data_IF_943946098384
#
_entry.id   IF_943946098384
#
_cell.length_a   1.000
_cell.length_b   1.000
_cell.length_c   1.000
_cell.angle_alpha   90.00
_cell.angle_beta   90.00
_cell.angle_gamma   90.00
#
_symmetry.space_group_name_H-M   'P 1'
#
loop_
_entity.id
_entity.type
_entity.pdbx_description
1 polymer ?
#
# COMPACT_ATOMS: atom_id res chain seq x y z
N UNK A 1 33.03 -36.09 -13.70
CA UNK A 1 32.62 -34.45 -13.97
C UNK A 1 31.11 -34.67 -14.64
N UNK A 2 31.11 -36.17 -15.18
CA UNK A 2 29.66 -36.23 -14.97
C UNK A 2 28.45 -36.27 -14.03
N UNK A 3 29.19 -36.82 -13.10
CA UNK A 3 27.97 -36.93 -11.61
C UNK A 3 27.62 -35.61 -11.33
N UNK A 4 28.42 -34.42 -11.40
CA UNK A 4 27.93 -32.99 -10.75
C UNK A 4 27.08 -32.43 -11.75
N UNK A 5 27.00 -32.99 -13.69
CA UNK A 5 26.51 -32.19 -14.06
C UNK A 5 25.04 -32.42 -13.85
N UNK A 6 24.86 -33.82 -13.84
CA UNK A 6 23.63 -34.47 -13.08
C UNK A 6 22.83 -33.90 -11.66
N UNK A 7 23.56 -33.51 -10.83
CA UNK A 7 23.16 -32.96 -9.48
C UNK A 7 23.07 -31.85 -9.76
N UNK A 8 23.80 -31.30 -10.65
CA UNK A 8 22.90 -29.83 -11.12
C UNK A 8 21.64 -29.76 -12.12
N UNK A 9 21.67 -30.39 -12.73
CA UNK A 9 20.48 -30.15 -13.20
C UNK A 9 18.88 -31.21 -12.69
N UNK A 10 19.58 -31.94 -11.77
CA UNK A 10 18.43 -32.23 -10.67
C UNK A 10 17.69 -30.69 -9.81
N UNK A 11 18.73 -30.02 -9.50
CA UNK A 11 18.55 -28.77 -8.26
C UNK A 11 18.17 -27.96 -9.56
N UNK A 12 18.81 -27.45 -10.63
CA UNK A 12 17.76 -26.69 -11.74
C UNK A 12 16.81 -26.81 -11.80
N UNK A 13 16.43 -28.52 -12.29
CA UNK A 13 15.13 -28.93 -12.59
C UNK A 13 13.93 -28.76 -10.97
N UNK A 14 14.42 -29.36 -10.10
CA UNK A 14 14.00 -28.96 -8.84
C UNK A 14 13.51 -27.39 -8.49
N UNK A 15 14.38 -26.61 -8.43
CA UNK A 15 14.44 -25.20 -8.80
C UNK A 15 13.52 -24.51 -9.37
N UNK A 16 13.18 -25.43 -11.16
CA UNK A 16 12.17 -24.63 -11.69
C UNK A 16 11.10 -25.09 -11.19
N UNK A 17 11.01 -26.45 -10.82
CA UNK A 17 9.60 -26.82 -10.62
C UNK A 17 9.14 -26.05 -9.78
N UNK A 18 9.91 -25.82 -8.36
CA UNK A 18 9.77 -24.82 -7.57
C UNK A 18 9.06 -23.59 -7.38
N UNK A 19 9.42 -23.40 -8.81
CA UNK A 19 9.33 -21.76 -9.56
C UNK A 19 7.54 -22.12 -9.87
N UNK A 20 7.02 -22.70 -8.84
CA UNK A 20 5.44 -22.92 -8.92
C UNK A 20 4.81 -21.73 -9.13
N UNK A 21 4.13 -21.39 -9.71
CA UNK A 21 2.78 -20.40 -10.22
C UNK A 21 2.81 -19.66 -8.97
N UNK A 22 3.54 -18.46 -8.37
CA UNK A 22 3.38 -16.99 -7.48
C UNK A 22 2.05 -16.95 -7.96
N UNK A 23 1.00 -17.00 -7.16
CA UNK A 23 -0.20 -16.90 -7.32
C UNK A 23 -0.61 -14.98 -7.47
N UNK A 24 -0.53 -14.48 -8.17
CA UNK A 24 -0.48 -12.87 -8.50
C UNK A 24 -1.15 -12.51 -7.35
N UNK A 25 -0.68 -11.72 -6.62
CA UNK A 25 -1.42 -10.92 -5.43
C UNK A 25 -1.54 -9.63 -5.59
N UNK A 26 -2.71 -9.48 -5.52
CA UNK A 26 -3.20 -8.02 -6.24
C UNK A 26 -3.28 -6.91 -4.53
N UNK A 27 -3.32 -6.01 -4.52
CA UNK A 27 -3.76 -4.91 -3.18
C UNK A 27 -4.62 -4.19 -4.30
N UNK A 28 -5.52 -3.98 -3.20
CA UNK A 28 -6.87 -2.68 -3.13
C UNK A 28 -7.28 -2.05 -2.13
N UNK A 29 -7.27 -0.67 -2.24
CA UNK A 29 -7.89 0.20 -1.27
C UNK A 29 -8.83 0.81 -1.51
N UNK A 30 -9.79 1.28 -0.57
CA UNK A 30 -10.33 2.39 -0.95
C UNK A 30 -10.81 3.30 0.15
N UNK A 31 -11.65 3.93 0.86
CA UNK A 31 -11.99 4.90 2.24
C UNK A 31 -12.24 3.84 3.05
N UNK A 32 -12.88 2.99 2.54
CA UNK A 32 -13.89 1.82 3.62
C UNK A 32 -13.43 0.48 3.69
N UNK A 33 -12.39 0.04 2.38
CA UNK A 33 -11.81 -1.33 2.80
C UNK A 33 -10.05 -1.12 2.21
N UNK A 34 -9.59 -1.98 3.16
CA UNK A 34 -8.48 -2.68 2.24
C UNK A 34 -8.50 -4.10 1.97
N UNK A 35 -8.05 -4.73 0.58
CA UNK A 35 -7.98 -5.94 0.37
C UNK A 35 -6.76 -6.39 -0.31
N UNK A 36 -6.80 -7.93 0.18
CA UNK A 36 -5.59 -8.30 -0.71
C UNK A 36 -5.81 -9.46 -1.77
N UNK A 37 -5.92 -9.77 -2.58
CA UNK A 37 -6.31 -10.70 -3.65
C UNK A 37 -5.20 -11.73 -4.12
N UNK A 38 -5.76 -13.57 -4.23
CA UNK A 38 -4.27 -14.17 -4.76
C UNK A 38 -5.62 -15.05 -5.42
N UNK A 39 -4.76 -16.10 -6.33
CA UNK A 39 -5.19 -17.26 -6.84
C UNK A 39 -4.82 -18.22 -6.14
N UNK A 40 -4.39 -18.95 -4.79
CA UNK A 40 -3.72 -20.11 -4.12
C UNK A 40 -3.95 -21.41 -5.22
N UNK A 41 -5.44 -21.59 -6.10
CA UNK A 41 -5.19 -22.60 -7.20
C UNK A 41 -6.23 -21.53 -8.15
N UNK A 42 -5.78 -22.29 -9.37
CA UNK A 42 -6.83 -21.79 -11.07
C UNK A 42 -8.03 -21.48 -10.40
N UNK A 43 -8.54 -22.17 -9.84
CA UNK A 43 -10.36 -22.44 -9.33
C UNK A 43 -10.71 -21.34 -8.11
N UNK A 44 -10.13 -20.86 -7.66
CA UNK A 44 -9.94 -20.33 -6.46
C UNK A 44 -9.66 -19.21 -6.63
N UNK A 45 -10.68 -17.94 -6.01
CA UNK A 45 -10.26 -16.45 -5.39
C UNK A 45 -9.92 -16.26 -3.96
N UNK A 46 -8.70 -15.86 -3.49
CA UNK A 46 -8.69 -15.76 -1.76
C UNK A 46 -8.62 -14.49 -1.71
N UNK A 47 -9.21 -14.24 -0.80
CA UNK A 47 -9.55 -12.56 -0.61
C UNK A 47 -8.94 -11.87 1.23
N UNK A 48 -7.65 -11.54 1.68
CA UNK A 48 -7.73 -11.22 2.62
C UNK A 48 -8.03 -9.54 2.85
N UNK A 49 -9.25 -9.33 3.88
CA UNK A 49 -9.56 -8.02 3.43
C UNK A 49 -9.81 -7.48 5.20
N UNK A 50 -9.81 -6.16 5.21
CA UNK A 50 -9.98 -5.48 6.35
C UNK A 50 -10.69 -4.21 5.97
N UNK A 51 -11.95 -3.54 7.11
CA UNK A 51 -12.07 -2.45 7.24
C UNK A 51 -11.91 -1.25 7.62
N UNK A 52 -11.71 0.08 7.08
CA UNK A 52 -11.02 1.28 7.54
C UNK A 52 -11.77 1.69 8.70
N UNK A 53 -12.81 0.89 9.10
CA UNK A 53 -13.87 1.20 10.33
C UNK A 53 -14.44 0.13 10.42
N UNK A 54 -14.44 -0.19 11.84
CA UNK A 54 -15.14 -1.63 12.10
C UNK A 54 -16.46 -1.46 12.41
N UNK A 55 -16.57 -2.17 11.40
CA UNK A 55 -18.54 -2.28 11.21
C UNK A 55 -18.76 -4.11 11.23
N UNK A 56 -20.01 -4.64 11.16
CA UNK A 56 -20.42 -5.92 11.26
C UNK A 56 -20.65 -6.68 9.21
N UNK A 57 -20.14 -7.43 9.27
CA UNK A 57 -20.58 -7.90 7.91
C UNK A 57 -21.08 -8.74 7.67
N UNK A 58 -22.38 -8.81 7.75
CA UNK A 58 -23.55 -9.44 7.17
C UNK A 58 -23.33 -10.89 6.59
N UNK A 59 -22.96 -10.12 5.32
CA UNK A 59 -22.94 -11.38 4.08
C UNK A 59 -21.33 -10.51 3.50
N UNK A 60 -20.62 -11.92 2.52
CA UNK A 60 -19.91 -11.40 1.32
C UNK A 60 -20.27 -12.18 0.22
N UNK A 61 -20.37 -11.10 -1.32
CA UNK A 61 -20.61 -12.19 -2.11
C UNK A 61 -19.58 -11.37 -3.50
N UNK A 62 -19.30 -12.41 -4.30
CA UNK A 62 -18.83 -12.33 -5.21
C UNK A 62 -19.69 -12.62 -6.94
N UNK A 63 -19.66 -11.75 -7.90
CA UNK A 63 -20.17 -12.06 -9.06
C UNK A 63 -19.13 -11.74 -10.17
N UNK A 64 -19.47 -12.56 -11.49
CA UNK A 64 -18.60 -12.30 -12.57
C UNK A 64 -19.73 -12.35 -13.58
N UNK A 65 -20.61 -10.68 -13.82
CA UNK A 65 -21.47 -10.87 -14.81
C UNK A 65 -22.37 -11.13 -13.92
N UNK A 66 -23.62 -11.92 -14.44
CA UNK A 66 -24.50 -12.11 -14.00
C UNK A 66 -24.29 -13.79 -13.15
N UNK A 67 -23.13 -14.25 -13.11
CA UNK A 67 -22.93 -15.49 -12.65
C UNK A 67 -22.42 -15.13 -10.95
N UNK A 68 -23.01 -15.77 -9.79
CA UNK A 68 -23.15 -15.73 -8.53
C UNK A 68 -21.92 -17.00 -8.40
N UNK A 69 -20.76 -16.42 -7.61
CA UNK A 69 -19.80 -17.33 -7.50
C UNK A 69 -19.56 -17.94 -5.91
N UNK A 70 -19.96 -19.30 -5.56
CA UNK A 70 -19.59 -20.25 -4.12
C UNK A 70 -18.67 -19.37 -3.60
N UNK A 71 -19.12 -19.06 -2.63
CA UNK A 71 -18.09 -18.70 -0.95
C UNK A 71 -18.18 -20.15 -0.46
N UNK A 72 -16.27 -20.22 -0.72
CA UNK A 72 -15.97 -21.48 0.22
C UNK A 72 -15.73 -21.71 1.74
N UNK A 73 -15.67 -20.55 1.68
CA UNK A 73 -15.18 -20.16 3.21
C UNK A 73 -15.36 -18.58 3.57
N UNK A 74 -15.81 -18.23 4.92
CA UNK A 74 -15.55 -17.03 5.20
C UNK A 74 -15.22 -17.10 6.75
N UNK A 75 -13.86 -17.05 7.24
CA UNK A 75 -13.34 -16.81 8.59
C UNK A 75 -13.26 -15.28 8.75
N UNK A 76 -13.52 -14.74 9.88
CA UNK A 76 -13.50 -13.66 10.71
C UNK A 76 -11.66 -13.25 10.75
N UNK A 77 -10.78 -12.44 10.88
CA UNK A 77 -9.97 -12.43 11.56
C UNK A 77 -9.81 -11.87 12.98
N UNK A 78 -8.81 -12.55 13.63
CA UNK A 78 -7.83 -13.61 13.26
C UNK A 78 -8.35 -15.03 12.59
N UNK A 79 -7.84 -15.20 11.84
CA UNK A 79 -7.57 -16.54 11.48
C UNK A 79 -6.98 -17.60 12.01
N UNK A 80 -6.83 -18.89 12.02
CA UNK A 80 -6.05 -19.60 12.37
C UNK A 80 -4.58 -19.08 11.79
N UNK A 81 -3.54 -19.38 13.20
CA UNK A 81 -2.09 -18.77 12.43
C UNK A 81 -2.16 -17.56 12.32
N UNK A 82 -3.30 -16.36 11.79
CA UNK A 82 -3.18 -15.27 11.75
C UNK A 82 -2.47 -14.47 12.86
N UNK A 83 -1.41 -13.18 12.72
CA UNK A 83 -0.27 -12.67 13.85
C UNK A 83 -0.82 -11.19 13.11
N UNK A 84 -0.60 -10.45 13.87
CA UNK A 84 -0.47 -8.72 14.04
C UNK A 84 0.72 -8.10 14.46
N UNK A 85 1.83 -7.27 14.07
CA UNK A 85 2.94 -6.65 14.84
C UNK A 85 2.33 -5.45 14.87
N UNK A 86 2.51 -5.02 15.66
CA UNK A 86 1.89 -3.62 16.39
C UNK A 86 3.05 -3.01 17.14
N UNK A 87 3.62 -1.53 16.51
CA UNK A 87 4.67 -0.81 17.33
C UNK A 87 3.94 -0.41 17.46
N UNK A 88 3.96 0.55 18.76
CA UNK A 88 3.68 1.81 19.18
C UNK A 88 5.19 2.74 19.19
N UNK A 89 5.00 3.87 18.72
CA UNK A 89 6.56 4.75 18.42
C UNK A 89 5.88 6.09 19.33
N UNK A 90 6.76 6.30 20.23
CA UNK A 90 6.27 7.53 20.97
C UNK A 90 7.28 8.74 20.94
N UNK A 91 6.79 9.64 20.31
CA UNK A 91 7.49 11.28 20.49
C UNK A 91 7.47 11.51 21.50
N UNK A 92 8.93 11.64 22.09
CA UNK A 92 9.47 12.47 23.07
C UNK A 92 10.41 13.44 22.96
N UNK A 93 10.19 14.30 22.00
CA UNK A 93 10.84 15.05 21.86
C UNK A 93 10.57 16.98 22.74
N UNK A 94 10.82 17.43 22.77
CA UNK A 94 11.07 18.65 23.90
C UNK A 94 10.16 18.47 25.29
N UNK A 95 11.15 18.87 26.24
CA UNK A 95 11.11 18.67 27.80
C UNK A 95 9.91 19.01 28.21
N UNK A 96 8.88 19.97 27.51
CA UNK A 96 7.72 20.53 27.74
C UNK A 96 6.82 19.30 27.69
N UNK A 97 6.72 18.22 26.88
CA UNK A 97 5.96 17.14 26.58
C UNK A 97 6.17 16.18 28.18
N UNK A 98 6.68 16.59 29.25
CA UNK A 98 6.61 15.80 30.30
C UNK A 98 5.33 15.08 31.01
N UNK A 99 4.23 16.01 31.18
CA UNK A 99 2.70 15.92 31.28
C UNK A 99 1.99 15.20 29.84
N UNK A 100 2.47 15.36 28.91
CA UNK A 100 1.86 14.40 27.71
C UNK A 100 2.40 12.79 27.82
N UNK A 101 3.68 13.17 28.15
CA UNK A 101 4.25 11.33 28.59
C UNK A 101 3.90 10.88 29.68
N UNK A 102 3.79 11.58 30.57
CA UNK A 102 3.00 10.71 31.70
C UNK A 102 1.81 10.39 31.33
N UNK A 103 1.18 10.70 31.00
CA UNK A 103 -0.61 10.26 30.08
C UNK A 103 0.03 9.20 29.48
N UNK A 104 0.69 9.61 28.34
CA UNK A 104 0.88 8.02 27.45
C UNK A 104 1.47 7.19 28.14
N UNK A 105 2.01 6.79 28.86
CA UNK A 105 2.67 5.82 29.81
C UNK A 105 1.30 5.14 30.04
N UNK A 106 0.71 5.87 31.45
CA UNK A 106 -1.00 5.35 31.76
C UNK A 106 -1.83 4.90 30.10
N UNK A 107 -1.68 5.44 29.06
CA UNK A 107 -2.85 5.00 27.60
C UNK A 107 -2.31 4.11 27.34
N UNK A 108 -1.32 3.84 27.09
CA UNK A 108 0.13 2.87 26.64
C UNK A 108 -0.55 1.59 27.50
N UNK A 109 -0.11 1.50 28.76
CA UNK A 109 -1.28 0.39 29.98
C UNK A 109 -2.23 -0.15 29.22
N UNK A 110 -3.16 1.04 29.01
CA UNK A 110 -4.36 0.48 29.02
C UNK A 110 -4.89 -0.01 27.04
N UNK A 111 -4.00 0.44 26.60
CA UNK A 111 -4.15 0.11 24.82
C UNK A 111 -3.26 -1.68 24.87
N UNK A 112 -2.16 -1.73 25.64
CA UNK A 112 -1.54 -2.87 25.79
C UNK A 112 -2.75 -4.08 26.64
N UNK A 113 -3.31 -3.64 27.55
CA UNK A 113 -4.33 -4.31 27.89
C UNK A 113 -5.14 -4.98 27.28
N UNK A 114 -5.56 -4.56 26.19
CA UNK A 114 -6.56 -4.88 25.28
C UNK A 114 -5.70 -5.77 23.86
N UNK A 115 -4.35 -5.69 24.34
CA UNK A 115 -3.89 -6.89 23.54
C UNK A 115 -4.30 -8.17 23.31
N UNK A 116 -4.03 -9.12 22.74
CA UNK A 116 -4.67 -10.82 22.61
C UNK A 116 -3.55 -11.38 21.55
N UNK A 117 -3.35 -12.82 21.83
CA UNK A 117 -2.49 -13.75 21.54
C UNK A 117 -2.27 -13.64 20.52
N UNK A 118 -2.70 -13.13 19.37
CA UNK A 118 -2.10 -12.66 18.09
C UNK A 118 -1.77 -11.43 17.90
N UNK A 119 -1.48 -10.68 18.91
CA UNK A 119 -0.73 -9.61 18.98
C UNK A 119 0.59 -9.56 19.38
N UNK A 120 1.71 -9.28 18.52
CA UNK A 120 3.12 -8.90 18.66
C UNK A 120 3.10 -7.36 18.76
N UNK A 121 3.23 -7.05 20.01
CA UNK A 121 3.28 -5.74 20.58
C UNK A 121 4.76 -5.31 20.26
N UNK A 122 5.09 -3.85 20.15
CA UNK A 122 6.36 -3.91 20.48
C UNK A 122 6.59 -2.04 20.72
N UNK A 123 7.59 -1.28 21.60
CA UNK A 123 7.83 -0.17 21.54
C UNK A 123 8.95 0.84 21.59
N UNK A 124 8.35 1.57 20.43
CA UNK A 124 10.31 2.30 19.87
C UNK A 124 9.52 4.10 20.86
N UNK A 125 10.78 4.63 20.24
CA UNK A 125 10.82 6.02 21.05
C UNK A 125 11.43 7.12 19.72
N UNK A 126 11.10 8.52 19.65
CA UNK A 126 11.99 9.21 19.01
C UNK A 126 12.06 10.59 19.34
N UNK A 127 12.66 11.74 19.10
CA UNK A 127 13.80 12.75 19.32
C UNK A 127 14.55 12.81 18.52
N UNK A 128 15.80 13.26 19.06
CA UNK A 128 16.93 13.29 17.98
C UNK A 128 17.59 12.03 17.74
N UNK A 129 16.74 10.92 18.27
CA UNK A 129 17.44 10.15 17.59
C UNK A 129 15.86 8.73 17.38
N UNK A 130 16.21 7.90 17.05
CA UNK A 130 15.24 6.51 16.74
C UNK A 130 16.02 5.58 17.96
N UNK A 131 14.95 5.01 19.24
CA UNK A 131 15.69 3.47 19.79
C UNK A 131 14.28 2.73 20.26
N UNK A 132 14.42 1.61 19.41
CA UNK A 132 13.87 0.38 20.25
C UNK A 132 13.94 0.16 21.79
N UNK A 133 12.90 0.26 22.33
CA UNK A 133 12.77 -0.20 24.10
C UNK A 133 12.09 -1.45 24.52
N UNK A 134 11.29 -1.95 23.13
CA UNK A 134 11.34 -2.98 23.13
C UNK A 134 10.86 -3.79 21.88
N UNK A 135 11.34 -4.67 21.09
CA UNK A 135 11.40 -5.39 20.40
C UNK A 135 9.76 -5.74 20.05
N UNK A 136 9.55 -5.90 18.67
CA UNK A 136 7.95 -6.52 17.96
C UNK A 136 8.08 -8.08 18.60
N UNK A 137 6.90 -8.48 19.46
CA UNK A 137 6.79 -9.59 20.03
C UNK A 137 7.20 -10.01 21.79
N UNK A 138 8.07 -8.71 22.44
CA UNK A 138 7.79 -8.33 23.48
C UNK A 138 7.25 -9.03 24.50
N UNK A 139 7.94 -9.73 25.82
CA UNK A 139 6.13 -9.69 26.51
C UNK A 139 5.83 -8.63 27.15
N UNK A 140 4.13 -8.77 27.43
CA UNK A 140 3.48 -7.49 27.91
C UNK A 140 3.98 -7.03 28.87
N UNK A 141 4.97 -7.48 29.69
CA UNK A 141 5.60 -7.13 31.06
C UNK A 141 6.57 -6.21 31.18
N UNK A 142 7.37 -6.64 29.56
CA UNK A 142 8.64 -5.69 28.81
C UNK A 142 8.26 -4.51 28.06
N UNK A 143 7.46 -4.36 27.83
CA UNK A 143 6.50 -3.26 26.87
C UNK A 143 6.70 -2.53 27.64
N UNK A 144 5.56 -2.71 29.23
CA UNK A 144 5.07 -1.95 29.90
C UNK A 144 6.21 -1.55 30.91
N UNK A 145 7.39 -1.70 31.34
CA UNK A 145 8.48 -1.39 31.91
C UNK A 145 8.99 -0.87 31.23
N UNK A 146 9.12 -1.03 29.91
CA UNK A 146 9.94 0.12 28.86
C UNK A 146 9.78 1.43 28.63
N UNK A 147 7.67 1.37 28.69
CA UNK A 147 7.12 2.61 28.50
C UNK A 147 7.12 3.24 29.91
N UNK A 148 7.16 2.58 31.04
CA UNK A 148 7.40 3.34 32.17
C UNK A 148 9.15 4.32 32.58
N UNK A 149 10.01 3.78 31.07
CA UNK A 149 11.33 4.58 31.14
C UNK A 149 11.31 5.64 30.54
N UNK A 150 10.16 5.86 30.07
CA UNK A 150 9.74 7.40 28.78
C UNK A 150 9.93 8.39 29.24
N UNK A 151 10.89 9.73 28.90
CA UNK A 151 10.93 10.78 29.52
C UNK A 151 11.03 11.90 28.39
N UNK A 152 10.20 12.94 28.42
CA UNK A 152 10.80 14.12 27.69
C UNK A 152 12.12 14.20 27.53
N UNK A 153 12.69 14.73 25.86
CA UNK A 153 13.87 14.87 25.93
C UNK A 153 14.20 15.96 24.30
N UNK A 154 15.13 16.35 24.36
CA UNK A 154 15.67 16.91 22.83
C UNK A 154 14.59 18.05 22.04
N UNK A 155 15.14 18.82 21.35
CA UNK A 155 14.85 19.99 20.82
C UNK A 155 14.50 19.90 19.64
N UNK A 156 14.48 18.91 18.53
CA UNK A 156 14.29 19.21 17.16
C UNK A 156 13.20 17.50 17.01
N UNK A 157 12.52 17.43 15.93
CA UNK A 157 11.16 16.54 15.71
C UNK A 157 11.40 16.30 14.41
N UNK A 158 12.05 15.01 13.72
CA UNK A 158 12.29 14.42 12.99
C UNK A 158 11.74 13.18 12.76
N UNK A 159 10.14 13.26 12.72
CA UNK A 159 9.11 12.80 12.40
C UNK A 159 8.56 12.09 11.44
N UNK A 160 9.16 12.23 10.24
CA UNK A 160 9.21 11.58 8.56
C UNK A 160 10.01 10.52 9.27
N UNK A 161 11.48 10.72 9.09
CA UNK A 161 12.33 10.09 9.27
C UNK A 161 12.52 9.02 10.38
N UNK A 162 11.52 9.23 11.17
CA UNK A 162 11.87 8.13 12.58
C UNK A 162 10.11 7.35 12.11
N UNK A 163 9.35 8.30 11.35
CA UNK A 163 8.10 7.19 10.92
C UNK A 163 8.49 6.10 10.06
N UNK A 164 9.26 6.48 9.10
CA UNK A 164 10.14 5.61 7.91
C UNK A 164 11.26 4.38 9.00
N UNK A 165 11.66 5.19 9.62
CA UNK A 165 12.55 3.82 10.85
C UNK A 165 11.88 2.25 10.90
N UNK A 166 10.53 2.88 12.06
CA UNK A 166 9.37 2.25 12.37
C UNK A 166 8.69 1.42 11.58
N UNK A 167 8.62 2.49 10.31
CA UNK A 167 8.29 1.20 9.34
C UNK A 167 8.78 0.00 8.47
N UNK A 168 10.40 0.16 8.52
CA UNK A 168 10.83 -0.87 8.16
C UNK A 168 11.49 -2.38 9.02
N UNK A 169 10.96 -1.66 10.24
CA UNK A 169 10.89 -2.92 11.19
C UNK A 169 10.09 -3.45 10.99
N UNK A 170 8.77 -2.90 11.39
CA UNK A 170 7.11 -3.43 10.89
C UNK A 170 7.79 -4.33 9.71
N UNK A 171 7.72 -4.03 8.08
CA UNK A 171 8.37 -4.89 7.27
C UNK A 171 8.99 -5.67 6.65
N UNK A 172 9.97 -5.84 8.18
CA UNK A 172 10.46 -6.85 8.39
C UNK A 172 9.51 -8.41 9.13
N UNK A 173 8.51 -7.69 9.88
CA UNK A 173 8.05 -8.78 10.57
C UNK A 173 7.07 -9.73 9.53
N UNK A 174 7.03 -11.13 9.55
CA UNK A 174 6.15 -11.85 8.91
C UNK A 174 4.82 -11.81 9.23
N UNK A 175 4.23 -11.03 9.85
CA UNK A 175 2.81 -11.08 10.42
C UNK A 175 1.72 -10.77 9.52
N UNK A 176 0.76 -11.04 9.34
CA UNK A 176 -0.50 -10.55 8.01
C UNK A 176 -0.89 -9.33 7.89
N UNK A 177 -1.13 -8.64 9.20
CA UNK A 177 -1.64 -7.10 9.50
C UNK A 177 -0.36 -6.81 10.54
N UNK A 178 0.01 -5.34 10.08
CA UNK A 178 1.35 -4.64 10.36
C UNK A 178 0.71 -2.93 11.01
N UNK A 179 0.64 -2.78 11.91
CA UNK A 179 0.22 -1.39 12.32
C UNK A 179 1.62 -0.58 13.11
N UNK A 180 1.62 0.72 12.97
CA UNK A 180 2.46 1.77 13.63
C UNK A 180 1.41 2.82 14.36
N UNK A 181 1.70 2.54 15.46
CA UNK A 181 0.70 3.49 16.29
C UNK A 181 1.70 4.50 16.87
N UNK A 182 1.65 6.12 16.30
CA UNK A 182 2.15 6.65 16.31
C UNK A 182 1.86 8.26 17.24
N UNK A 183 2.55 7.98 18.64
CA UNK A 183 1.78 9.24 19.49
C UNK A 183 2.42 10.56 19.12
N UNK A 184 2.32 11.55 19.09
CA UNK A 184 3.11 12.48 18.97
C UNK A 184 2.06 14.07 18.46
N UNK A 185 2.31 15.49 18.31
CA UNK A 185 1.66 16.17 18.42
C UNK A 185 1.64 16.87 16.94
N UNK A 186 2.40 15.54 15.91
CA UNK A 186 2.63 16.09 14.30
C UNK A 186 3.59 17.24 13.98
N UNK A 187 4.09 18.07 14.82
CA UNK A 187 5.59 18.55 14.78
C UNK A 187 6.50 18.02 13.47
N UNK A 188 6.72 18.49 12.52
CA UNK A 188 7.98 17.78 11.99
C UNK A 188 8.59 18.66 10.95
N UNK A 189 9.77 18.89 11.38
CA UNK A 189 11.05 19.81 11.20
C UNK A 189 12.20 18.72 10.27
N UNK A 190 11.92 17.92 9.72
CA UNK A 190 12.44 16.98 8.76
C UNK A 190 13.01 18.16 7.80
N UNK A 191 13.82 17.87 7.25
CA UNK A 191 14.58 18.22 5.90
C UNK A 191 14.52 17.86 4.74
N UNK A 192 14.86 16.53 4.96
CA UNK A 192 15.15 15.70 3.96
C UNK A 192 14.20 14.60 3.39
N UNK A 193 13.20 14.77 4.22
CA UNK A 193 12.32 13.07 4.50
C UNK A 193 10.97 13.98 4.32
N UNK A 194 10.16 13.17 3.27
CA UNK A 194 8.69 14.24 3.28
C UNK A 194 7.57 13.53 3.75
N UNK A 195 6.46 13.82 3.70
CA UNK A 195 5.03 13.09 4.07
C UNK A 195 4.55 12.01 3.11
N UNK A 196 5.25 12.12 1.92
CA UNK A 196 5.07 11.15 0.52
C UNK A 196 5.44 9.96 0.87
N UNK A 197 6.98 10.01 1.23
CA UNK A 197 8.27 9.00 1.80
C UNK A 197 7.42 8.01 2.43
N UNK A 198 6.83 8.45 3.61
CA UNK A 198 6.65 7.76 4.53
C UNK A 198 5.08 7.05 4.25
N UNK A 199 3.96 7.36 3.70
CA UNK A 199 2.47 7.13 2.88
C UNK A 199 3.15 6.31 1.84
N UNK A 200 4.13 6.29 1.20
CA UNK A 200 4.85 5.32 0.11
C UNK A 200 5.49 4.25 0.65
N UNK A 201 6.27 4.36 1.60
CA UNK A 201 6.56 3.00 2.83
C UNK A 201 6.04 2.47 3.00
N UNK A 202 4.86 2.80 4.04
CA UNK A 202 3.74 2.48 4.88
C UNK A 202 2.96 1.42 4.06
N UNK A 203 2.66 2.31 2.37
CA UNK A 203 1.53 1.24 1.83
C UNK A 203 2.25 0.14 1.34
N UNK A 204 3.65 0.70 0.66
CA UNK A 204 4.49 -0.71 0.14
C UNK A 204 4.87 -1.61 1.04
N UNK A 205 4.74 -1.51 2.43
CA UNK A 205 5.00 -2.48 3.43
C UNK A 205 3.92 -2.99 4.29
N UNK A 206 2.71 -2.37 3.63
CA UNK A 206 1.11 -2.75 4.19
C UNK A 206 1.55 -2.72 5.82
N UNK A 207 1.72 -1.59 5.97
CA UNK A 207 1.55 -1.16 7.56
C UNK A 207 0.60 -0.19 7.35
N UNK A 208 -0.49 -0.04 8.27
CA UNK A 208 -1.09 0.78 8.59
C UNK A 208 -0.97 1.93 9.46
N UNK A 209 -0.80 3.35 9.77
CA UNK A 209 -0.55 4.03 10.59
C UNK A 209 -2.04 4.89 11.07
N UNK A 210 -1.34 4.48 12.66
CA UNK A 210 -2.62 5.39 13.72
C UNK A 210 -2.38 6.19 13.81
N UNK A 211 -2.28 7.50 13.81
CA UNK A 211 -2.03 8.74 14.65
C UNK A 211 -3.30 9.05 15.80
N UNK A 212 -1.88 8.98 16.94
CA UNK A 212 -2.61 9.22 18.40
C UNK A 212 -2.31 11.13 18.62
N UNK A 213 -3.58 12.19 18.65
CA UNK A 213 -2.67 13.19 18.76
C UNK A 213 -2.60 14.00 19.84
N UNK A 214 -1.00 14.82 20.05
CA UNK A 214 -1.30 14.99 21.76
C UNK A 214 -0.74 16.74 21.41
N UNK A 215 -1.68 17.45 20.48
CA UNK A 215 -1.58 19.25 20.84
C UNK A 215 -1.62 19.74 22.23
N UNK A 216 -0.47 20.61 22.90
CA UNK A 216 -0.20 21.04 23.64
C UNK A 216 -0.95 22.51 24.21
N UNK A 217 -1.33 22.74 22.78
CA UNK A 217 -2.16 24.20 22.41
C UNK A 217 -2.88 24.16 21.49
N UNK A 218 -4.01 24.88 21.55
CA UNK A 218 -4.79 25.43 20.23
C UNK A 218 -3.97 25.61 19.20
N UNK A 219 -3.08 26.79 19.04
CA UNK A 219 -2.58 26.81 17.97
C UNK A 219 -2.02 25.61 17.13
N UNK A 220 -1.25 24.93 18.02
CA UNK A 220 -0.50 23.38 17.79
C UNK A 220 -1.45 22.47 17.28
N UNK A 221 -2.39 22.86 17.22
CA UNK A 221 -3.56 21.63 16.81
C UNK A 221 -3.55 21.60 15.35
N UNK A 222 -3.36 22.20 14.34
CA UNK A 222 -2.94 22.62 12.99
C UNK A 222 -1.40 21.39 12.83
N UNK A 223 -0.81 20.93 13.71
CA UNK A 223 0.23 20.18 13.37
C UNK A 223 -0.56 18.37 13.58
N UNK A 224 -1.11 18.45 13.83
CA UNK A 224 -2.14 17.37 14.20
C UNK A 224 -2.43 17.22 12.78
N UNK A 225 -2.68 17.34 11.71
CA UNK A 225 -3.08 17.42 10.51
C UNK A 225 -2.17 16.48 9.54
N UNK A 226 -0.65 16.50 10.06
CA UNK A 226 0.68 15.73 10.07
C UNK A 226 0.17 14.12 9.89
N UNK A 227 -0.30 13.81 11.23
CA UNK A 227 -0.90 12.82 11.64
C UNK A 227 -2.23 12.70 11.51
N UNK A 228 -3.08 13.20 11.19
CA UNK A 228 -4.31 12.64 10.09
C UNK A 228 -4.38 12.15 9.01
N UNK A 229 -3.26 12.67 8.05
CA UNK A 229 -2.83 12.31 6.95
C UNK A 229 -2.19 10.93 6.90
N UNK A 230 -0.92 11.12 7.65
CA UNK A 230 -0.56 9.59 7.55
C UNK A 230 -1.19 8.84 7.76
N UNK A 231 -2.18 8.45 8.78
CA UNK A 231 -3.11 7.97 9.32
C UNK A 231 -4.53 7.85 8.06
N UNK A 232 -4.70 8.40 7.09
CA UNK A 232 -6.12 8.24 6.59
C UNK A 232 -5.23 8.07 5.40
N UNK A 233 -4.67 8.09 4.43
CA UNK A 233 -3.42 7.64 3.40
C UNK A 233 -3.12 6.57 3.49
N UNK A 234 -2.75 5.96 4.36
CA UNK A 234 -2.08 4.18 4.87
C UNK A 234 -3.25 3.66 5.51
N UNK A 235 -4.81 4.30 5.68
CA UNK A 235 -6.37 3.34 6.01
C UNK A 235 -6.01 3.31 7.39
N UNK A 236 -5.54 3.91 8.32
CA UNK A 236 -5.85 3.96 9.34
C UNK A 236 -7.01 4.65 10.12
N UNK A 237 -6.81 4.96 11.34
CA UNK A 237 -7.64 5.84 12.33
C UNK A 237 -6.84 7.02 12.46
N UNK A 238 -6.63 8.29 12.61
CA UNK A 238 -6.40 8.83 13.14
C UNK A 238 -7.57 9.72 14.70
N UNK A 239 -6.88 9.66 15.36
CA UNK A 239 -7.55 9.55 17.55
C UNK A 239 -6.87 10.86 17.68
N UNK A 240 -7.38 12.20 18.05
CA UNK A 240 -7.10 13.32 18.34
C UNK A 240 -7.55 13.15 20.03
N UNK A 241 -6.21 13.15 21.09
CA UNK A 241 -6.54 13.22 22.56
C UNK A 241 -7.29 14.80 23.18
N UNK A 242 -7.81 14.81 24.02
CA UNK A 242 -8.56 16.03 24.78
C UNK A 242 -7.77 17.12 25.26
N UNK A 243 -8.01 17.99 25.36
CA UNK A 243 -7.39 19.11 26.22
C UNK A 243 -6.52 18.69 27.86
N UNK A 244 -6.71 17.81 28.18
CA UNK A 244 -6.41 17.24 29.15
C UNK A 244 -5.19 15.68 28.83
N UNK A 245 -4.78 15.44 27.86
CA UNK A 245 -4.12 14.65 27.23
C UNK A 245 -5.02 13.40 26.75
N UNK A 246 -6.22 13.04 27.52
CA UNK A 246 -6.89 11.91 27.78
C UNK A 246 -7.64 11.43 26.07
N UNK A 247 -6.86 10.22 25.44
CA UNK A 247 -7.91 9.94 24.47
C UNK A 247 -9.37 9.51 24.57
N UNK A 248 -10.03 9.47 23.31
CA UNK A 248 -11.54 8.92 23.27
C UNK A 248 -11.86 7.51 24.26
N UNK A 249 -12.63 7.21 25.37
CA UNK A 249 -13.01 6.16 25.92
C UNK A 249 -13.67 5.26 24.87
N UNK A 250 -14.02 5.50 24.29
CA UNK A 250 -14.64 4.64 22.78
C UNK A 250 -13.74 4.04 22.16
N UNK A 251 -12.52 4.42 21.82
CA UNK A 251 -11.58 3.85 21.31
C UNK A 251 -10.17 3.23 22.44
N UNK A 252 -10.62 3.41 23.36
CA UNK A 252 -9.45 3.01 24.97
C UNK A 252 -9.85 1.50 24.98
N UNK A 253 -11.40 1.71 25.08
CA UNK A 253 -12.56 0.40 25.35
C UNK A 253 -11.92 -0.68 23.96
N UNK A 254 -11.22 -0.35 22.63
CA UNK A 254 -11.42 -1.28 21.79
C UNK A 254 -10.57 -0.78 20.36
N UNK A 255 -9.40 -0.88 20.84
CA UNK A 255 -8.04 0.24 20.28
C UNK A 255 -8.19 -0.72 18.60
N UNK A 256 -8.34 -1.82 19.09
CA UNK A 256 -7.61 -2.71 17.80
C UNK A 256 -9.07 -3.03 16.78
N UNK A 257 -9.83 -2.86 17.41
CA UNK A 257 -11.67 -2.94 16.92
C UNK A 257 -11.17 -2.89 15.22
N UNK A 258 -10.81 -2.06 14.62
CA UNK A 258 -10.48 -1.02 13.25
C UNK A 258 -9.63 -2.34 12.18
N UNK A 259 -8.06 -2.41 13.41
CA UNK A 259 -7.24 -3.19 12.49
C UNK A 259 -7.46 -4.33 12.80
N UNK A 260 -8.63 -5.03 13.90
CA UNK A 260 -9.10 -6.78 13.71
C UNK A 260 -9.89 -6.35 12.77
N UNK A 261 -10.97 -5.84 12.21
CA UNK A 261 -11.87 -6.23 11.23
C UNK A 261 -11.81 -6.69 9.85
N UNK A 262 -13.03 -7.42 9.91
CA UNK A 262 -12.55 -8.18 8.40
C UNK A 262 -12.46 -10.02 8.46
N UNK A 263 -11.65 -10.07 7.33
CA UNK A 263 -11.10 -11.19 7.56
C UNK A 263 -10.53 -12.19 5.96
N UNK A 264 -10.82 -13.63 5.98
CA UNK A 264 -10.39 -13.90 5.12
C UNK A 264 -11.94 -15.24 4.19
N UNK A 265 -12.06 -14.38 2.93
CA UNK A 265 -12.68 -15.08 2.37
C UNK A 265 -12.53 -15.35 0.94
N UNK A 266 -13.02 -16.78 0.76
CA UNK A 266 -12.70 -17.95 -0.58
C UNK A 266 -13.46 -18.12 -1.37
N UNK A 267 -13.35 -17.71 -2.48
CA UNK A 267 -14.52 -18.29 -3.85
C UNK A 267 -14.25 -19.32 -4.48
N UNK A 268 -15.37 -20.07 -4.82
CA UNK A 268 -15.02 -20.80 -6.08
C UNK A 268 -15.03 -20.30 -7.40
N UNK A 269 -14.05 -20.52 -8.39
CA UNK A 269 -14.14 -20.06 -9.53
C UNK A 269 -14.35 -20.91 -10.53
N UNK A 270 -15.04 -22.24 -9.96
CA UNK A 270 -15.03 -23.80 -11.09
C UNK A 270 -16.04 -23.42 -12.01
N UNK A 271 -17.02 -22.62 -11.08
CA UNK A 271 -17.97 -22.24 -11.85
C UNK A 271 -17.98 -21.51 -13.08
N UNK A 272 -17.54 -20.58 -13.22
CA UNK A 272 -16.99 -19.28 -14.28
C UNK A 272 -16.32 -20.69 -15.08
N UNK A 273 -15.48 -21.31 -14.73
CA UNK A 273 -14.84 -21.96 -15.78
C UNK A 273 -15.76 -23.00 -16.32
N UNK A 274 -16.55 -23.73 -15.10
CA UNK A 274 -17.65 -24.21 -16.01
C UNK A 274 -18.45 -23.34 -17.25
N UNK A 275 -19.17 -22.85 -16.84
CA UNK A 275 -19.69 -21.54 -17.90
C UNK A 275 -18.93 -21.09 -18.92
N UNK A 276 -18.05 -21.99 -19.40
CA UNK A 276 -17.08 -21.65 -20.72
C UNK A 276 -16.25 -20.49 -20.40
N UNK A 277 -16.24 -19.47 -19.33
CA UNK A 277 -15.18 -18.38 -19.12
C UNK A 277 -13.65 -18.40 -18.77
N UNK A 278 -13.33 -17.79 -19.46
CA UNK A 278 -11.80 -17.77 -19.73
C UNK A 278 -10.84 -16.53 -19.78
N UNK A 279 -9.65 -16.26 -19.56
CA UNK A 279 -8.88 -15.31 -19.50
C UNK A 279 -8.76 -14.40 -18.24
N UNK A 280 -8.28 -13.09 -18.80
CA UNK A 280 -8.50 -12.36 -17.79
C UNK A 280 -9.65 -11.81 -17.46
N UNK A 281 -10.83 -11.89 -16.56
CA UNK A 281 -11.85 -11.19 -15.83
C UNK A 281 -12.04 -10.66 -14.68
N UNK A 282 -12.74 -9.60 -14.39
CA UNK A 282 -13.16 -8.73 -13.25
C UNK A 282 -14.31 -9.46 -12.46
N UNK A 283 -14.40 -9.52 -11.18
CA UNK A 283 -14.99 -10.09 -10.32
C UNK A 283 -15.59 -8.99 -9.25
N UNK A 284 -16.79 -8.53 -9.36
CA UNK A 284 -17.18 -7.69 -8.43
C UNK A 284 -17.54 -8.77 -7.28
N UNK A 285 -17.13 -8.15 -6.41
CA UNK A 285 -17.18 -8.68 -4.54
C UNK A 285 -17.81 -7.56 -4.37
N UNK A 286 -18.77 -7.93 -3.25
CA UNK A 286 -19.60 -7.08 -2.32
C UNK A 286 -19.60 -7.82 -1.11
N UNK A 287 -19.76 -6.82 0.47
CA UNK A 287 -19.78 -6.83 1.49
C UNK A 287 -20.90 -6.01 2.02
N UNK A 288 -21.94 -6.74 2.32
CA UNK A 288 -22.68 -6.46 2.86
C UNK A 288 -23.10 -5.72 4.59
N UNK A 289 -23.32 -4.76 4.95
CA UNK A 289 -23.09 -3.79 5.49
C UNK A 289 -24.53 -3.44 6.74
N UNK A 290 -23.95 -2.96 7.96
CA UNK A 290 -25.23 -2.25 8.62
C UNK A 290 -25.66 -1.28 7.66
N UNK A 291 -24.83 -0.52 7.32
CA UNK A 291 -25.14 0.65 6.50
C UNK A 291 -25.23 0.58 5.30
N UNK A 292 -24.38 0.23 4.69
CA UNK A 292 -24.44 0.30 2.99
C UNK A 292 -23.30 -0.89 2.28
N UNK A 293 -23.88 -1.46 1.54
CA UNK A 293 -23.23 -1.93 0.90
C UNK A 293 -21.72 -1.85 0.43
N UNK A 294 -20.33 -2.14 0.91
CA UNK A 294 -19.36 -1.79 -0.09
C UNK A 294 -18.61 -2.93 -1.38
N UNK A 295 -17.88 -2.31 -2.12
CA UNK A 295 -17.71 -3.12 -3.47
C UNK A 295 -16.99 -3.02 -3.80
N UNK A 296 -15.91 -3.81 -4.75
CA UNK A 296 -14.90 -3.78 -5.46
C UNK A 296 -14.59 -4.64 -6.54
N UNK A 297 -13.74 -4.15 -7.55
CA UNK A 297 -13.38 -5.11 -8.69
C UNK A 297 -12.05 -5.78 -8.20
N UNK A 298 -12.24 -7.18 -8.51
CA UNK A 298 -10.93 -7.78 -8.08
C UNK A 298 -10.89 -8.51 -9.49
N UNK A 299 -9.11 -8.88 -10.04
CA UNK A 299 -8.55 -9.54 -11.25
C UNK A 299 -8.69 -10.36 -11.18
N UNK A 300 -8.93 -11.15 -11.65
CA UNK A 300 -8.60 -13.15 -11.96
C UNK A 300 -8.73 -13.52 -13.44
N UNK A 301 -7.73 -14.61 -13.73
CA UNK A 301 -6.88 -15.09 -14.22
C UNK A 301 -7.71 -16.65 -14.72
N UNK A 302 -8.85 -16.93 -15.31
CA UNK A 302 -9.42 -18.36 -15.22
C UNK A 302 -8.79 -19.43 -17.09
N UNK A 303 -8.49 -20.03 -16.23
CA UNK A 303 -7.84 -21.17 -17.19
C UNK A 303 -9.11 -21.88 -17.83
N UNK A 304 -9.36 -22.16 -19.47
CA UNK A 304 -10.04 -22.67 -20.15
C UNK A 304 -10.51 -23.87 -19.64
N UNK A 305 -11.44 -24.82 -19.48
CA UNK A 305 -11.62 -26.29 -19.53
C UNK A 305 -11.44 -27.55 -20.50
N UNK A 306 -10.01 -27.72 -20.55
CA UNK A 306 -10.17 -28.66 -21.52
C UNK A 306 -11.04 -29.79 -21.99
N UNK A 307 -11.77 -29.82 -23.40
CA UNK A 307 -12.73 -30.26 -23.65
C UNK A 307 -11.98 -31.45 -23.75
N UNK A 308 -11.78 -32.74 -22.67
CA UNK A 308 -11.49 -34.23 -23.13
C UNK A 308 -12.77 -34.71 -24.23
N UNK A 309 -12.36 -34.73 -25.40
CA UNK A 309 -12.52 -34.88 -26.77
C UNK A 309 -12.61 -36.72 -26.61
N UNK A 310 -13.82 -37.26 -26.67
CA UNK A 310 -14.22 -38.83 -27.06
C UNK A 310 -12.89 -39.83 -27.11
N UNK A 311 -13.25 -40.97 -26.23
CA UNK A 311 -12.77 -42.29 -26.79
C UNK A 311 -12.87 -42.39 -28.39
N UNK A 312 -11.56 -42.70 -29.09
CA UNK A 312 -11.33 -43.28 -30.27
C UNK A 312 -10.99 -44.63 -30.08
N UNK A 313 -11.57 -46.09 -30.47
CA UNK A 313 -11.15 -47.10 -30.23
C UNK A 313 -9.79 -47.48 -31.11
N UNK A 314 -8.98 -48.28 -30.64
CA UNK A 314 -7.82 -48.40 -31.61
C UNK A 314 -8.15 -49.44 -32.43
N UNK A 315 -7.99 -49.12 -33.27
CA UNK A 315 -7.61 -50.37 -35.12
C UNK A 315 -6.05 -50.25 -35.25
N UNK A 316 -6.15 -51.55 -34.86
CA UNK A 316 -4.57 -51.92 -34.81
C UNK A 316 -4.33 -52.08 -36.42
N UNK A 317 -3.12 -51.62 -37.16
CA UNK A 317 -2.44 -51.75 -37.86
C UNK A 317 -0.99 -51.79 -37.95
N UNK A 318 -0.40 -52.90 -38.89
CA UNK A 318 1.09 -52.64 -38.03
C UNK A 318 1.66 -51.74 -38.95
N UNK A 319 3.51 -51.74 -38.71
CA UNK A 319 4.26 -50.99 -38.97
C UNK A 319 4.85 -51.94 -40.02
N UNK A 320 6.02 -51.16 -40.93
CA UNK A 320 7.03 -51.36 -40.73
C UNK A 320 8.51 -50.16 -40.27
N UNK A 321 9.33 -50.06 -39.74
CA UNK A 321 10.53 -49.32 -39.85
C UNK A 321 10.97 -48.70 -41.15
N UNK A 322 11.91 -48.08 -41.26
CA UNK A 322 12.62 -46.85 -40.35
C UNK A 322 12.75 -45.68 -41.05
N UNK A 323 13.64 -44.70 -41.23
CA UNK A 323 15.24 -44.36 -40.80
C UNK A 323 14.95 -42.90 -39.87
N UNK A 324 16.50 -42.69 -39.29
CA UNK A 324 16.32 -41.74 -38.43
C UNK A 324 16.65 -40.03 -38.95
N UNK A 325 16.23 -39.01 -38.31
CA UNK A 325 17.12 -37.55 -38.02
C UNK A 325 16.96 -36.54 -39.01
N UNK A 326 16.28 -35.48 -38.89
CA UNK A 326 16.69 -34.11 -39.03
C UNK A 326 16.15 -32.99 -38.28
N UNK A 327 17.43 -32.87 -37.44
CA UNK A 327 17.50 -31.93 -36.21
C UNK A 327 17.19 -30.52 -36.77
N UNK A 328 16.02 -29.96 -35.86
CA UNK A 328 15.32 -28.91 -36.16
C UNK A 328 16.35 -27.65 -35.33
N UNK A 329 16.90 -26.54 -36.30
CA UNK A 329 17.56 -25.75 -35.62
C UNK A 329 17.06 -24.55 -35.53
N UNK A 330 15.67 -24.58 -35.77
CA UNK A 330 15.07 -22.94 -35.34
C UNK A 330 14.42 -22.59 -34.11
N UNK A 331 14.54 -23.73 -33.14
CA UNK A 331 14.63 -23.85 -31.57
C UNK A 331 15.69 -22.93 -31.06
N UNK A 332 16.72 -23.09 -31.65
CA UNK A 332 17.65 -21.64 -31.02
C UNK A 332 17.14 -20.08 -31.35
N UNK A 333 16.35 -20.00 -31.57
CA UNK A 333 15.94 -18.55 -32.04
C UNK A 333 14.79 -17.89 -30.96
N UNK A 334 14.07 -18.85 -30.74
CA UNK A 334 13.14 -18.40 -29.35
C UNK A 334 13.84 -17.85 -27.74
N UNK A 335 14.91 -18.23 -28.00
CA UNK A 335 15.10 -17.38 -26.36
C UNK A 335 15.71 -15.87 -27.01
N UNK A 336 16.27 -15.66 -28.12
CA UNK A 336 16.88 -14.83 -28.64
C UNK A 336 15.76 -13.36 -28.51
N UNK A 337 14.51 -13.89 -29.30
CA UNK A 337 13.07 -13.22 -29.13
C UNK A 337 12.38 -13.14 -27.65
N UNK A 338 12.33 -14.13 -27.20
CA UNK A 338 11.85 -13.87 -25.49
C UNK A 338 13.24 -12.86 -24.80
N UNK A 339 14.06 -12.93 -25.34
CA UNK A 339 15.12 -11.61 -24.61
C UNK A 339 14.93 -10.61 -24.99
N UNK A 340 14.48 -9.98 -26.00
CA UNK A 340 14.08 -9.07 -27.12
C UNK A 340 12.79 -8.65 -26.41
N UNK A 341 11.84 -9.43 -26.15
CA UNK A 341 10.61 -9.18 -26.20
C UNK A 341 11.00 -8.57 -24.42
N UNK A 342 11.32 -9.14 -23.51
CA UNK A 342 11.55 -9.09 -22.11
C UNK A 342 12.58 -7.71 -21.75
N UNK A 343 13.40 -7.29 -23.07
CA UNK A 343 14.20 -6.30 -22.98
C UNK A 343 13.16 -4.73 -23.12
N UNK A 344 12.13 -5.09 -24.26
CA UNK A 344 10.72 -4.37 -24.44
C UNK A 344 10.41 -4.08 -23.27
N UNK A 345 10.23 -4.95 -22.51
CA UNK A 345 8.97 -5.00 -21.30
C UNK A 345 9.70 -4.00 -19.96
N UNK A 346 11.43 -4.86 -20.08
CA UNK A 346 11.95 -4.18 -19.40
C UNK A 346 12.27 -2.36 -19.70
N UNK A 347 11.97 -1.75 -20.29
CA UNK A 347 11.41 -0.26 -19.74
C UNK A 347 10.28 0.00 -18.87
N UNK A 348 11.26 0.78 -17.97
CA UNK A 348 10.81 1.29 -17.07
C UNK A 348 10.22 2.48 -17.16
N UNK A 349 9.13 2.55 -16.62
CA UNK A 349 8.19 3.67 -16.99
C UNK A 349 8.94 5.02 -16.45
N UNK A 350 8.77 6.20 -17.52
CA UNK A 350 9.57 7.24 -17.19
C UNK A 350 9.65 8.08 -16.08
N UNK A 351 10.13 8.17 -15.39
CA UNK A 351 10.67 8.69 -13.81
C UNK A 351 10.22 10.71 -14.19
N UNK A 352 9.15 11.00 -13.83
CA UNK A 352 8.66 12.87 -13.67
C UNK A 352 8.24 12.97 -12.58
N UNK A 353 9.15 14.66 -12.74
CA UNK A 353 8.95 15.55 -11.75
C UNK A 353 8.84 16.28 -11.59
N UNK A 354 7.94 17.49 -11.00
CA UNK A 354 8.48 19.27 -11.12
C UNK A 354 9.12 19.33 -9.99
N UNK A 355 10.36 20.78 -10.61
CA UNK A 355 11.55 21.07 -9.82
C UNK A 355 11.35 22.83 -9.32
N UNK A 356 11.02 23.15 -8.43
CA UNK A 356 11.05 24.53 -8.08
C UNK A 356 12.31 25.35 -8.49
N UNK A 357 11.41 26.16 -9.20
CA UNK A 357 12.68 26.94 -10.15
C UNK A 357 13.61 27.79 -8.66
N UNK A 358 12.77 28.60 -8.11
CA UNK A 358 13.06 29.29 -6.58
C UNK A 358 14.02 28.43 -5.73
N UNK A 359 13.56 27.28 -5.57
CA UNK A 359 14.63 25.73 -5.10
C UNK A 359 14.78 25.09 -5.65
N UNK A 360 14.90 24.61 -6.16
CA UNK A 360 15.73 23.82 -7.03
C UNK A 360 16.08 22.24 -6.28
N UNK A 361 16.33 22.38 -4.92
CA UNK A 361 15.98 21.34 -3.98
C UNK A 361 14.76 20.67 -3.76
N UNK A 362 13.58 21.44 -3.85
CA UNK A 362 12.52 21.12 -3.68
C UNK A 362 11.96 20.36 -5.51
N UNK A 363 11.33 19.04 -4.69
CA UNK A 363 10.96 18.71 -5.91
C UNK A 363 9.58 17.77 -5.40
N UNK A 364 8.68 17.61 -6.58
CA UNK A 364 7.25 16.79 -6.61
C UNK A 364 7.38 15.54 -7.57
N UNK A 365 7.16 14.43 -7.33
CA UNK A 365 7.16 13.19 -8.08
C UNK A 365 5.88 12.97 -8.78
N UNK A 366 5.59 12.84 -9.94
CA UNK A 366 4.46 12.46 -10.31
C UNK A 366 4.30 11.30 -10.49
N UNK A 367 4.10 10.49 -9.48
CA UNK A 367 3.66 9.39 -9.88
C UNK A 367 2.51 8.88 -10.05
N UNK A 368 1.52 9.50 -9.47
CA UNK A 368 -0.01 9.32 -10.17
C UNK A 368 -0.33 9.79 -11.41
N UNK A 369 -1.92 8.74 -11.86
CA UNK A 369 -1.95 8.91 -13.39
C UNK A 369 -2.45 10.16 -13.67
N UNK A 370 -3.06 10.74 -12.38
CA UNK A 370 -3.55 12.09 -12.40
C UNK A 370 -3.07 13.10 -11.31
N UNK A 371 -2.40 14.52 -11.33
CA UNK A 371 -1.85 15.49 -10.11
C UNK A 371 -2.47 16.39 -10.23
N UNK A 372 -3.31 16.68 -9.49
CA UNK A 372 -3.99 18.02 -9.21
C UNK A 372 -3.45 19.43 -8.47
N UNK A 373 -3.14 20.56 -9.41
CA UNK A 373 -2.31 21.89 -8.38
C UNK A 373 -3.10 22.84 -8.35
N UNK A 374 -2.79 23.27 -7.30
CA UNK A 374 -3.57 24.44 -6.47
C UNK A 374 -3.49 24.72 -5.23
N UNK A 375 -3.97 25.94 -4.88
CA UNK A 375 -3.57 26.59 -3.00
C UNK A 375 -4.63 26.06 -2.26
N UNK A 376 -5.61 25.23 -2.92
CA UNK A 376 -6.94 24.42 -1.73
C UNK A 376 -6.19 22.86 -1.44
N UNK A 377 -5.94 22.63 -0.01
CA UNK A 377 -5.65 21.71 0.12
C UNK A 377 -5.42 20.45 -0.30
N UNK A 378 -6.63 20.27 -1.14
CA UNK A 378 -7.12 18.83 -1.21
C UNK A 378 -6.53 18.89 -2.78
N UNK A 379 -5.71 19.78 -3.20
CA UNK A 379 -4.91 19.29 -4.38
C UNK A 379 -3.51 18.59 -4.17
N UNK A 380 -3.36 17.88 -5.14
CA UNK A 380 -2.05 16.90 -4.68
C UNK A 380 -0.45 17.17 -4.73
N UNK A 381 -0.64 18.45 -5.36
CA UNK A 381 0.57 19.67 -5.41
C UNK A 381 0.03 21.33 -5.09
N UNK A 382 -0.25 21.42 -3.21
CA UNK A 382 -0.66 22.20 -2.61
C UNK A 382 0.38 23.30 -2.49
N UNK A 383 0.06 24.31 -3.23
CA UNK A 383 1.13 25.54 -3.55
C UNK A 383 0.52 27.13 -2.70
N UNK A 384 0.92 27.14 -1.39
CA UNK A 384 0.40 28.39 -0.84
C UNK A 384 0.65 29.62 -1.41
N UNK A 385 1.31 30.58 -2.27
CA UNK A 385 1.26 31.12 -2.80
C UNK A 385 -0.54 31.80 -3.44
N UNK A 386 -0.45 32.73 -3.21
CA UNK A 386 -2.27 33.87 -3.30
C UNK A 386 -2.13 33.85 -4.45
N UNK A 387 -1.12 33.92 -5.76
CA UNK A 387 -1.36 34.09 -7.08
C UNK A 387 -1.93 32.81 -7.74
N UNK A 388 -1.97 31.76 -7.00
CA UNK A 388 -2.43 30.49 -7.50
C UNK A 388 -3.78 30.29 -7.27
N UNK A 389 -4.85 29.70 -8.09
CA UNK A 389 -6.18 29.85 -7.88
C UNK A 389 -6.29 28.54 -6.91
N UNK A 390 -7.50 27.78 -6.61
CA UNK A 390 -7.52 26.83 -5.73
C UNK A 390 -7.45 25.59 -6.34
N UNK A 391 -8.06 25.63 -7.64
CA UNK A 391 -7.80 24.36 -8.46
C UNK A 391 -7.39 25.31 -9.53
N UNK A 392 -5.77 24.92 -9.95
CA UNK A 392 -5.10 25.58 -10.91
C UNK A 392 -5.14 25.28 -12.39
N UNK A 393 -4.56 23.97 -11.99
CA UNK A 393 -4.02 22.76 -13.03
C UNK A 393 -4.02 20.96 -12.73
N UNK A 394 -4.00 20.64 -13.78
CA UNK A 394 -3.88 18.98 -13.91
C UNK A 394 -2.79 19.00 -14.57
N UNK A 395 -2.11 17.82 -13.88
CA UNK A 395 -1.04 17.08 -15.19
C UNK A 395 -1.58 15.58 -14.97
N UNK A 396 -1.62 14.83 -16.42
CA UNK A 396 -2.44 13.77 -16.49
C UNK A 396 -1.20 12.84 -17.47
N UNK A 397 -0.44 11.63 -16.73
CA UNK A 397 0.14 10.76 -17.71
C UNK A 397 -0.96 9.90 -18.47
N UNK A 398 -0.23 10.03 -19.67
CA UNK A 398 -0.70 9.21 -20.55
C UNK A 398 -0.65 7.78 -20.81
N UNK A 399 -1.41 6.58 -21.50
CA UNK A 399 -1.16 5.20 -21.96
C UNK A 399 0.56 5.29 -22.56
N UNK A 400 0.78 6.30 -23.27
CA UNK A 400 2.03 6.53 -23.93
C UNK A 400 3.42 6.66 -23.37
N UNK A 401 2.72 7.07 -21.84
CA UNK A 401 3.98 7.22 -20.90
C UNK A 401 4.33 8.88 -21.34
N UNK A 402 3.45 10.03 -22.08
CA UNK A 402 3.19 11.33 -22.17
C UNK A 402 2.35 12.03 -21.08
N UNK A 403 3.13 13.35 -20.34
CA UNK A 403 2.74 14.13 -19.75
C UNK A 403 1.83 15.18 -20.08
N UNK A 404 0.37 15.32 -19.78
CA UNK A 404 -0.19 16.12 -20.63
C UNK A 404 -0.53 17.44 -19.12
N UNK A 405 -0.38 18.42 -19.40
CA UNK A 405 -0.96 19.58 -18.71
C UNK A 405 -1.82 20.20 -19.24
N UNK A 406 -2.93 20.87 -18.47
CA UNK A 406 -4.21 21.30 -18.25
C UNK A 406 -4.67 22.34 -17.54
N UNK A 407 -5.34 23.74 -18.27
CA UNK A 407 -5.69 24.26 -17.12
C UNK A 407 -6.97 24.42 -16.29
N UNK A 408 -7.53 25.07 -15.25
CA UNK A 408 -9.11 24.34 -14.83
C UNK A 408 -9.61 25.36 -14.89
N UNK A 409 -9.80 26.21 -16.00
CA UNK A 409 -9.98 27.71 -15.75
C UNK A 409 -9.33 28.96 -14.56
N UNK A 410 -8.00 28.65 -14.31
CA UNK A 410 -7.40 29.33 -13.73
C UNK A 410 -7.13 30.78 -13.62
N UNK A 411 -7.49 31.62 -12.13
CA UNK A 411 -7.55 33.04 -12.64
C UNK A 411 -6.36 33.82 -13.33
N UNK A 412 -5.08 33.28 -13.07
CA UNK A 412 -3.79 33.28 -13.88
C UNK A 412 -3.29 32.81 -14.67
N UNK A 413 -4.17 32.18 -14.88
CA UNK A 413 -4.12 30.47 -16.27
C UNK A 413 -2.70 30.22 -16.47
N UNK A 414 -2.50 28.73 -16.82
CA UNK A 414 -1.37 28.09 -17.72
C UNK A 414 -0.35 28.98 -18.22
N UNK A 415 0.97 28.24 -17.93
CA UNK A 415 2.27 29.04 -18.81
C UNK A 415 2.74 28.07 -19.18
N UNK A 416 3.39 28.12 -19.83
CA UNK A 416 4.59 27.00 -20.52
C UNK A 416 5.43 27.60 -21.19
N UNK A 417 6.24 27.74 -20.96
CA UNK A 417 7.95 28.32 -21.93
C UNK A 417 7.26 29.85 -22.10
N UNK A 418 6.71 30.54 -21.10
CA UNK A 418 6.03 31.95 -21.76
C UNK A 418 4.56 31.95 -22.51
N UNK A 419 4.74 31.20 -22.94
CA UNK A 419 2.78 30.87 -23.92
C UNK A 419 1.77 30.15 -23.21
N UNK A 420 0.93 31.33 -23.21
CA UNK A 420 -0.80 31.03 -22.05
C UNK A 420 -1.20 29.57 -22.99
N UNK A 421 -1.04 27.74 -22.13
CA UNK A 421 -2.08 26.93 -22.90
C UNK A 421 -3.04 26.54 -22.12
N UNK A 422 -4.26 26.13 -22.88
CA UNK A 422 -5.63 25.51 -21.91
C UNK A 422 -4.70 24.35 -21.85
N UNK A 423 -4.30 23.33 -22.69
CA UNK A 423 -3.81 22.01 -22.46
C UNK A 423 -2.68 21.30 -23.70
N UNK A 424 -1.34 21.44 -23.05
CA UNK A 424 -0.14 21.08 -23.72
C UNK A 424 0.54 19.67 -23.42
N UNK A 425 1.12 19.34 -24.02
CA UNK A 425 2.08 18.08 -23.69
C UNK A 425 3.20 18.87 -23.04
N UNK A 426 3.55 17.91 -21.91
CA UNK A 426 4.60 18.58 -21.49
C UNK A 426 6.49 17.85 -21.76
N UNK A 427 7.15 18.40 -22.44
CA UNK A 427 8.56 18.44 -22.99
C UNK A 427 9.64 18.00 -21.96
N UNK A 428 10.61 17.24 -21.55
CA UNK A 428 11.34 17.28 -20.30
C UNK A 428 12.09 18.83 -20.61
N UNK A 429 12.40 19.53 -19.48
CA UNK A 429 13.11 20.83 -19.04
C UNK A 429 11.84 22.02 -19.38
N UNK A 430 10.66 21.68 -19.67
CA UNK A 430 9.53 22.52 -20.21
C UNK A 430 9.67 23.90 -18.62
N UNK A 431 9.18 24.93 -18.62
CA UNK A 431 9.14 26.08 -17.68
C UNK A 431 7.79 26.54 -17.83
N UNK A 432 7.02 25.70 -16.53
CA UNK A 432 5.36 25.37 -16.30
C UNK A 432 5.62 27.20 -15.40
N UNK A 433 4.63 27.97 -15.33
CA UNK A 433 4.71 29.12 -14.59
C UNK A 433 2.73 28.92 -14.31
N UNK A 434 2.25 29.20 -12.88
CA UNK A 434 1.05 29.07 -12.17
C UNK A 434 0.67 30.21 -11.59
N UNK A 435 0.72 31.55 -11.81
CA UNK A 435 0.87 32.95 -11.45
C UNK A 435 2.03 32.90 -10.98
N UNK A 436 2.59 33.41 -9.81
CA UNK A 436 3.96 33.54 -9.73
C UNK A 436 4.73 32.54 -9.16
N UNK A 437 4.27 31.21 -9.29
CA UNK A 437 5.03 29.74 -8.86
C UNK A 437 5.49 29.50 -10.31
N UNK A 438 6.93 29.20 -10.51
CA UNK A 438 7.32 28.69 -11.59
C UNK A 438 8.53 27.26 -11.40
N UNK A 439 7.90 26.30 -12.33
CA UNK A 439 8.29 24.81 -11.66
C UNK A 439 8.88 24.17 -12.97
N UNK A 440 9.98 23.65 -12.71
CA UNK A 440 10.71 23.20 -14.26
C UNK A 440 10.08 21.56 -14.31
N UNK A 441 9.81 20.96 -15.39
CA UNK A 441 9.34 19.39 -15.56
C UNK A 441 10.82 18.85 -16.07
N UNK A 442 11.02 17.96 -15.31
CA UNK A 442 12.50 16.99 -15.64
C UNK A 442 11.72 15.02 -16.15
N UNK A 443 11.76 14.75 -16.71
CA UNK A 443 11.06 13.14 -17.30
C UNK A 443 12.34 12.41 -17.85
N UNK A 444 12.89 11.21 -17.29
CA UNK A 444 13.83 10.87 -17.06
C UNK A 444 13.89 9.18 -17.17
#
# INVERSE_FOLDING_TARGET
>A
METFSIILLKIITLWLVTLSLASATNYYSTNALQLTARQPQPNQLECDYRLIRAMPVNRVEAKLGNLVLPVLNNTPYPFAEAQSAILFLIDISNPQRERVITKNIQQIKQLLDKGRDHHQLGLARFATEFKVLAPLGSALAEVVAAAESLRATGQATELYRHSLAAIRLLAESPAQRKALFLLSDGEAEDRAYYHADVVQAANEAKVVIYGLGYAMSVSQSIHLQTLRRLSEETGGLFIPAGQDFALPEDFLQSPFSAFDSGGRVMFDLAAAVGAGLSGHQQVQLTWQTETEPLSLEVAVTLTAATQRGDSVVPVISNSPETSPSKRWWWLSLIPVALLLLLVVMLKGSKKAYLEFVDDKKSRYVLIMSTVRIGRHSDNDLCLTNSSVSRYHAVIRRQSDDSFVLMDLDARNGVYVNANKEETVTLANEDLIELGEVQLRFISR
#
